data_IF_101799723158
#
_entry.id   IF_101799723158
#
_cell.length_a   1.000
_cell.length_b   1.000
_cell.length_c   1.000
_cell.angle_alpha   90.00
_cell.angle_beta   90.00
_cell.angle_gamma   90.00
#
_symmetry.space_group_name_H-M   'P 1'
#
loop_
_entity.id
_entity.type
_entity.pdbx_description
1 polymer ?
#
# COMPACT_ATOMS: atom_id res chain seq x y z
N UNK A 1 -14.04 -26.41 1.02
CA UNK A 1 -14.49 -24.95 1.87
C UNK A 1 -13.12 -24.08 2.24
N UNK A 2 -12.84 -23.45 1.38
CA UNK A 2 -11.76 -22.61 1.69
C UNK A 2 -12.65 -21.98 2.84
N UNK A 3 -11.60 -21.18 3.72
CA UNK A 3 -11.99 -20.37 5.73
C UNK A 3 -11.84 -18.63 4.31
N UNK A 4 -12.53 -17.91 5.26
CA UNK A 4 -12.46 -16.13 4.62
C UNK A 4 -11.23 -15.85 4.85
N UNK A 5 -10.36 -16.30 5.80
CA UNK A 5 -8.51 -15.91 6.33
C UNK A 5 -7.79 -16.84 4.61
N UNK A 6 -8.41 -17.68 3.92
CA UNK A 6 -7.92 -18.23 2.93
C UNK A 6 -7.86 -17.29 1.71
N UNK A 7 -9.35 -16.57 1.86
CA UNK A 7 -10.05 -15.41 0.34
C UNK A 7 -9.27 -14.20 0.43
N UNK A 8 -8.94 -13.61 2.14
CA UNK A 8 -7.99 -12.44 2.19
C UNK A 8 -6.82 -12.52 1.79
N UNK A 9 -5.82 -13.51 1.81
CA UNK A 9 -4.65 -13.64 1.53
C UNK A 9 -4.63 -13.93 -0.20
N UNK A 10 -5.54 -14.81 -0.78
CA UNK A 10 -4.96 -14.84 -2.57
C UNK A 10 -5.77 -13.38 -2.64
N UNK A 11 -6.22 -12.39 -2.11
CA UNK A 11 -6.65 -11.25 -2.50
C UNK A 11 -5.65 -10.08 -2.55
N UNK A 12 -4.90 -10.62 -1.78
CA UNK A 12 -3.83 -9.51 -1.12
C UNK A 12 -2.61 -9.82 -2.27
N UNK A 13 -2.55 -11.35 -2.10
CA UNK A 13 -1.30 -11.76 -3.11
C UNK A 13 -1.31 -11.34 -4.50
N UNK A 14 -2.38 -11.36 -5.02
CA UNK A 14 -3.20 -10.92 -6.35
C UNK A 14 -2.95 -8.95 -6.43
N UNK A 15 -3.09 -8.59 -5.73
CA UNK A 15 -3.41 -7.20 -5.72
C UNK A 15 -1.58 -6.65 -5.59
N UNK A 16 -1.32 -7.47 -4.90
CA UNK A 16 0.66 -6.47 -4.49
C UNK A 16 0.81 -6.95 -5.85
N UNK A 17 0.81 -8.03 -6.17
CA UNK A 17 1.05 -8.56 -7.86
C UNK A 17 1.16 -7.86 -8.61
N UNK A 18 -0.27 -6.98 -8.82
CA UNK A 18 -0.72 -6.39 -9.78
C UNK A 18 0.16 -4.96 -9.53
N UNK A 19 0.12 -4.38 -8.51
CA UNK A 19 0.64 -3.32 -8.13
C UNK A 19 2.11 -3.43 -8.30
N UNK A 20 2.93 -4.37 -8.27
CA UNK A 20 4.19 -4.38 -8.79
C UNK A 20 4.64 -4.45 -10.13
N UNK A 21 3.75 -5.25 -10.86
CA UNK A 21 3.59 -5.27 -12.11
C UNK A 21 3.18 -4.05 -13.07
N UNK A 22 1.97 -3.30 -12.12
CA UNK A 22 2.29 -1.33 -12.93
C UNK A 22 3.08 -1.10 -12.81
N UNK A 23 4.13 -1.07 -11.47
CA UNK A 23 5.11 -0.02 -11.46
C UNK A 23 6.36 -0.50 -12.07
N UNK A 24 6.89 -1.35 -12.49
CA UNK A 24 7.53 -2.28 -13.77
C UNK A 24 6.92 -1.64 -14.80
N UNK A 25 5.89 -2.17 -15.21
CA UNK A 25 5.47 -1.71 -16.61
C UNK A 25 5.53 0.05 -17.16
N UNK A 26 5.27 0.86 -16.03
CA UNK A 26 5.33 2.19 -15.89
C UNK A 26 7.09 2.75 -16.33
N UNK A 27 8.19 1.83 -15.57
CA UNK A 27 9.64 1.67 -15.74
C UNK A 27 9.99 1.94 -16.95
N UNK A 28 9.22 0.72 -17.41
CA UNK A 28 9.78 0.10 -19.34
C UNK A 28 8.96 1.35 -19.93
N UNK A 29 8.00 1.91 -19.59
CA UNK A 29 7.26 3.23 -20.88
C UNK A 29 8.06 4.10 -20.79
N UNK A 30 8.74 4.72 -19.88
CA UNK A 30 9.59 5.40 -19.50
C UNK A 30 10.80 5.22 -19.97
N UNK A 31 11.14 4.25 -20.42
CA UNK A 31 12.65 3.47 -21.09
C UNK A 31 12.76 3.85 -22.57
N UNK A 32 11.06 3.10 -22.73
CA UNK A 32 10.19 3.40 -24.22
C UNK A 32 10.37 4.85 -24.91
N UNK A 33 9.62 5.35 -23.55
CA UNK A 33 9.60 6.96 -24.07
C UNK A 33 11.26 7.82 -24.37
N UNK A 34 12.61 7.46 -23.37
CA UNK A 34 12.94 7.83 -23.71
C UNK A 34 13.77 7.30 -24.90
N UNK A 35 13.97 6.43 -25.50
CA UNK A 35 14.13 5.59 -26.86
C UNK A 35 13.59 6.68 -28.03
N UNK A 36 12.17 6.22 -27.70
CA UNK A 36 11.42 7.09 -28.79
C UNK A 36 11.81 8.51 -29.30
N UNK A 37 11.75 9.50 -28.54
CA UNK A 37 12.05 11.06 -28.11
C UNK A 37 13.48 11.31 -28.21
N UNK A 38 14.26 10.75 -26.94
CA UNK A 38 15.45 11.24 -26.69
C UNK A 38 15.34 11.39 -25.43
N UNK A 39 16.33 11.38 -24.50
CA UNK A 39 15.80 11.89 -23.27
C UNK A 39 16.80 12.89 -22.87
N UNK A 40 16.79 13.95 -24.06
CA UNK A 40 16.92 15.45 -23.70
C UNK A 40 15.75 15.87 -24.88
N UNK A 41 14.79 15.00 -25.00
CA UNK A 41 13.51 16.12 -25.78
C UNK A 41 12.98 16.82 -24.96
N UNK A 42 12.32 17.80 -24.63
CA UNK A 42 11.28 18.41 -24.51
C UNK A 42 9.67 17.64 -23.95
N UNK A 43 9.97 16.39 -24.94
CA UNK A 43 8.25 15.50 -25.09
C UNK A 43 8.66 14.55 -24.31
N UNK A 44 10.13 13.79 -24.42
CA UNK A 44 10.18 13.27 -23.24
C UNK A 44 10.24 13.59 -21.61
N UNK A 45 10.86 14.91 -20.96
CA UNK A 45 10.37 15.42 -19.86
C UNK A 45 9.21 15.90 -19.70
N UNK A 46 8.10 15.86 -20.64
CA UNK A 46 6.84 16.38 -20.44
C UNK A 46 6.09 15.11 -19.90
N UNK A 47 6.40 13.86 -20.54
CA UNK A 47 5.51 13.05 -19.69
C UNK A 47 6.31 11.81 -18.61
N UNK A 48 7.83 12.41 -18.77
CA UNK A 48 8.63 11.00 -18.29
C UNK A 48 7.97 12.07 -16.35
N UNK A 49 7.60 13.23 -16.18
CA UNK A 49 7.52 13.43 -14.78
C UNK A 49 5.95 12.78 -14.77
N UNK A 50 5.29 12.77 -15.72
CA UNK A 50 3.59 12.02 -14.76
C UNK A 50 4.06 10.94 -15.22
N UNK A 51 4.97 9.78 -15.54
CA UNK A 51 4.98 8.52 -15.16
C UNK A 51 6.34 8.32 -13.91
N UNK A 52 6.85 9.24 -13.82
CA UNK A 52 7.89 9.35 -12.26
C UNK A 52 6.40 9.45 -10.91
N UNK A 53 5.56 10.57 -11.14
CA UNK A 53 5.04 10.49 -10.40
C UNK A 53 3.62 9.44 -10.72
N UNK A 54 3.03 8.89 -11.57
CA UNK A 54 2.67 7.38 -11.27
C UNK A 54 3.07 6.47 -10.31
N UNK A 55 3.89 5.89 -10.71
CA UNK A 55 5.52 5.14 -10.21
C UNK A 55 5.36 5.73 -8.80
N UNK A 56 5.53 6.33 -8.32
CA UNK A 56 5.20 6.70 -6.85
C UNK A 56 4.14 6.71 -5.93
N UNK A 57 2.50 7.32 -6.99
CA UNK A 57 1.96 7.20 -6.19
C UNK A 57 1.36 5.51 -5.86
N UNK A 58 1.69 4.37 -7.32
CA UNK A 58 1.45 3.37 -7.40
C UNK A 58 2.45 2.59 -5.77
N UNK A 59 3.83 2.88 -5.61
CA UNK A 59 4.72 2.46 -4.58
C UNK A 59 3.75 2.91 -2.85
N UNK A 60 3.62 4.05 -3.22
CA UNK A 60 3.02 4.54 -1.85
C UNK A 60 1.93 3.72 -1.35
N UNK A 61 0.50 3.20 -2.34
CA UNK A 61 -0.26 2.15 -2.15
C UNK A 61 0.25 0.84 -1.69
N UNK A 62 1.35 0.49 -2.54
CA UNK A 62 1.41 -0.74 -2.48
C UNK A 62 2.48 -1.04 -0.74
N UNK A 63 2.87 0.09 -0.41
CA UNK A 63 3.29 0.12 1.24
C UNK A 63 2.09 0.40 2.17
N UNK A 64 1.13 0.80 1.76
CA UNK A 64 0.39 0.83 2.75
C UNK A 64 -0.47 -0.57 2.73
N UNK A 65 -0.56 -1.20 1.66
CA UNK A 65 -1.43 -2.58 1.34
C UNK A 65 -0.19 -3.77 2.09
N UNK A 66 0.94 -3.60 2.07
CA UNK A 66 2.01 -4.58 2.62
C UNK A 66 1.75 -4.16 4.45
N UNK A 67 1.63 -3.10 4.56
CA UNK A 67 1.24 -3.31 6.10
C UNK A 67 -0.20 -3.45 6.88
N UNK A 68 -1.16 -3.88 5.86
CA UNK A 68 -3.00 -4.05 5.96
C UNK A 68 -3.38 -4.95 5.67
N UNK A 69 -2.53 -6.02 4.65
CA UNK A 69 -2.75 -7.35 4.60
C UNK A 69 -2.39 -8.33 5.67
N UNK A 70 -3.31 -8.84 6.43
CA UNK A 70 -2.81 -9.96 7.16
C UNK A 70 -1.47 -10.55 7.22
N UNK A 71 -0.56 -10.44 7.81
CA UNK A 71 0.58 -11.07 7.94
C UNK A 71 0.30 -12.02 8.42
N UNK A 72 0.79 -13.44 8.08
CA UNK A 72 0.66 -14.55 8.82
C UNK A 72 2.17 -14.44 9.77
N UNK A 73 1.55 -14.20 10.87
CA UNK A 73 2.51 -14.41 12.17
C UNK A 73 2.56 -15.77 12.47
N UNK A 74 2.22 -16.72 11.77
CA UNK A 74 1.97 -18.22 11.93
C UNK A 74 3.12 -18.48 10.89
N UNK A 75 4.18 -18.42 11.37
CA UNK A 75 5.59 -19.08 10.74
C UNK A 75 7.15 -18.15 11.36
N UNK A 76 6.84 -16.88 11.57
CA UNK A 76 7.97 -16.33 12.50
C UNK A 76 8.13 -17.10 13.86
N UNK A 77 9.47 -17.90 14.11
CA UNK A 77 9.61 -19.15 15.36
C UNK A 77 9.49 -18.52 16.70
N UNK A 78 9.28 -19.17 17.54
CA UNK A 78 9.15 -18.61 18.80
C UNK A 78 9.83 -17.55 19.51
N UNK A 79 10.51 -16.67 18.82
CA UNK A 79 11.15 -15.40 18.94
C UNK A 79 10.36 -14.05 18.82
N UNK A 80 9.37 -14.54 18.24
CA UNK A 80 8.37 -12.89 17.55
C UNK A 80 7.04 -13.32 19.02
N UNK A 81 7.24 -12.54 19.52
CA UNK A 81 6.64 -12.50 20.68
C UNK A 81 5.18 -11.62 19.79
N UNK A 82 4.14 -12.32 19.93
CA UNK A 82 2.57 -11.29 18.99
C UNK A 82 1.54 -11.25 19.97
N UNK A 83 2.38 -10.76 21.43
CA UNK A 83 1.30 -9.84 22.06
C UNK A 83 2.13 -7.77 22.25
N UNK A 84 1.22 -7.55 21.61
CA UNK A 84 0.96 -5.93 21.61
C UNK A 84 0.42 -5.68 22.94
N UNK A 85 1.37 -5.61 23.97
CA UNK A 85 0.77 -5.29 25.45
C UNK A 85 0.33 -3.79 24.85
N UNK A 86 -0.83 -3.13 24.77
CA UNK A 86 -1.69 -1.98 24.50
C UNK A 86 -1.55 -1.43 25.75
N UNK A 87 -1.03 -0.64 26.84
CA UNK A 87 -1.24 -0.15 27.71
C UNK A 87 -3.06 -0.11 28.00
N UNK A 88 -3.09 -0.33 29.26
CA UNK A 88 -4.84 0.17 29.49
C UNK A 88 -5.14 0.95 29.30
N UNK A 89 -5.73 1.83 28.49
CA UNK A 89 -6.29 3.43 28.11
C UNK A 89 -6.46 3.96 29.38
N UNK A 90 -5.44 4.79 29.66
CA UNK A 90 -5.49 5.84 30.95
C UNK A 90 -7.22 5.95 31.38
N UNK A 91 -8.13 5.88 32.16
CA UNK A 91 -8.82 5.93 32.16
C UNK A 91 -9.47 8.09 32.72
N UNK A 92 -9.44 8.77 31.62
CA UNK A 92 -9.29 10.05 31.95
C UNK A 92 -10.69 10.26 32.15
N UNK A 93 -10.73 10.84 33.94
CA UNK A 93 -12.09 10.52 34.48
C UNK A 93 -12.74 12.03 33.82
N UNK A 94 -13.84 11.81 33.42
CA UNK A 94 -14.86 12.97 32.88
C UNK A 94 -14.43 13.95 31.84
N UNK A 95 -14.49 13.60 30.18
CA UNK A 95 -15.36 14.69 29.48
C UNK A 95 -16.60 13.76 28.95
N UNK A 96 -17.72 13.91 29.06
CA UNK A 96 -19.10 13.33 28.41
C UNK A 96 -18.77 13.88 26.95
N UNK A 97 -18.67 12.94 26.25
CA UNK A 97 -18.72 12.70 24.96
C UNK A 97 -20.17 12.89 24.62
N UNK A 98 -21.14 13.36 24.80
CA UNK A 98 -22.52 13.24 23.99
C UNK A 98 -21.97 13.57 23.00
N UNK A 99 -22.83 11.74 22.46
CA UNK A 99 -22.91 11.76 20.78
C UNK A 99 -23.98 12.81 19.91
N UNK A 100 -23.08 13.68 19.42
CA UNK A 100 -23.91 14.57 18.49
C UNK A 100 -23.47 14.29 16.93
N UNK A 101 -24.15 13.77 16.27
CA UNK A 101 -24.73 13.51 14.65
C UNK A 101 -24.36 14.89 14.23
N UNK A 102 -23.62 15.36 13.25
CA UNK A 102 -23.86 16.70 12.75
C UNK A 102 -24.16 15.96 10.62
N UNK A 103 -24.83 15.32 10.46
CA UNK A 103 -25.33 15.31 9.22
C UNK A 103 -26.29 17.03 9.35
N UNK A 104 -25.78 17.78 7.67
CA UNK A 104 -26.46 18.58 7.37
C UNK A 104 -25.42 19.43 6.47
#
# INVERSE_FOLDING_TARGET
MGTVKDTKNEYCDEVLGELAYMIQSVHELREMLGTTYGKESRLFHEHDRHLVDLAEYLDWKLQILTTSCPFEWKGLGPDVESVVSVGEAETIPGRDFAGGYIGG
#
